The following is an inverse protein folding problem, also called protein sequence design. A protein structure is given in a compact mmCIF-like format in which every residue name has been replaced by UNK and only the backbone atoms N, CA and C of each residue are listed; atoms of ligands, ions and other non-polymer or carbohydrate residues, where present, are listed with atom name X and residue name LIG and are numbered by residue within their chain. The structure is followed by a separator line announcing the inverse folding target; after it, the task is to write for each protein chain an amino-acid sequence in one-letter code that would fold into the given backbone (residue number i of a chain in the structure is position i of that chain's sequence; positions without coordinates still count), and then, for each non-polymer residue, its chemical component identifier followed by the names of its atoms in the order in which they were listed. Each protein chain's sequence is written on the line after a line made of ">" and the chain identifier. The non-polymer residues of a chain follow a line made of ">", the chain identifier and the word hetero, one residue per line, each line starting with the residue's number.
data_IF_530622959951
#
_entry.id   IF_530622959951
#
_cell.length_a   1.000
_cell.length_b   1.000
_cell.length_c   1.000
_cell.angle_alpha   90.00
_cell.angle_beta   90.00
_cell.angle_gamma   90.00
#
_symmetry.space_group_name_H-M   'P 1'
#
loop_
_entity.id
_entity.type
_entity.pdbx_description
1 polymer ?
#
# COMPACT_ATOMS: atom_id res chain seq x y z
N UNK A 1 8.90 -10.94 1.60
CA UNK A 1 8.65 -9.19 1.92
C UNK A 1 9.72 -8.32 0.39
N UNK A 2 8.94 -7.56 -0.71
CA UNK A 2 9.21 -7.29 -1.64
C UNK A 2 9.19 -6.11 -1.73
N UNK A 3 10.25 -5.22 -1.03
CA UNK A 3 10.51 -3.49 -1.76
C UNK A 3 10.39 -3.39 -2.95
N UNK A 4 9.54 -2.31 -3.60
CA UNK A 4 9.72 -1.48 -5.17
C UNK A 4 9.56 -0.13 -4.51
N UNK A 5 10.85 0.26 -5.03
CA UNK A 5 10.68 2.07 -4.75
C UNK A 5 9.98 3.22 -6.39
N UNK A 6 9.65 3.27 -5.98
CA UNK A 6 9.30 4.22 -7.21
C UNK A 6 10.80 5.11 -7.39
N UNK A 7 11.23 4.80 -8.59
CA UNK A 7 12.49 4.95 -9.02
C UNK A 7 11.94 6.49 -10.10
N UNK A 8 13.22 7.39 -10.10
CA UNK A 8 13.14 8.55 -11.01
C UNK A 8 13.99 7.73 -12.06
N UNK A 9 13.50 8.07 -13.43
CA UNK A 9 14.49 8.06 -14.69
C UNK A 9 16.27 8.25 -14.29
N UNK A 10 16.24 8.87 -13.13
CA UNK A 10 17.85 9.00 -13.05
C UNK A 10 18.29 8.74 -11.65
N UNK A 11 17.82 7.56 -10.97
CA UNK A 11 18.45 6.43 -10.23
C UNK A 11 17.83 6.91 -8.97
N UNK A 12 17.08 8.11 -8.49
CA UNK A 12 16.53 8.64 -7.01
C UNK A 12 15.53 7.55 -6.61
N UNK A 13 15.42 7.46 -5.20
CA UNK A 13 14.36 6.70 -5.19
C UNK A 13 13.68 7.75 -4.63
N UNK A 14 12.25 8.60 -4.62
CA UNK A 14 11.23 9.32 -4.11
C UNK A 14 9.96 8.66 -3.43
N UNK A 15 10.03 7.82 -3.22
CA UNK A 15 8.63 7.18 -2.50
C UNK A 15 8.95 5.49 -2.58
N UNK A 16 8.79 5.23 -1.13
CA UNK A 16 9.32 3.83 -0.84
C UNK A 16 7.58 3.13 -0.97
N UNK A 17 7.56 1.91 -1.61
CA UNK A 17 6.53 0.92 -1.27
C UNK A 17 6.04 0.03 -0.67
N UNK A 18 6.05 -0.43 0.38
CA UNK A 18 6.09 -1.66 1.07
C UNK A 18 5.22 -2.42 0.70
N UNK A 19 4.92 -3.51 0.32
CA UNK A 19 3.75 -4.35 0.43
C UNK A 19 3.69 -5.40 1.17
N UNK A 20 2.56 -5.34 1.84
CA UNK A 20 2.20 -6.50 3.14
C UNK A 20 1.31 -7.35 2.47
N UNK A 21 2.24 -9.24 2.30
CA UNK A 21 0.90 -9.83 1.95
C UNK A 21 1.56 -11.56 2.67
N UNK A 22 0.51 -12.12 3.20
CA UNK A 22 0.19 -13.12 3.56
C UNK A 22 0.96 -14.54 2.63
N UNK A 23 2.00 -15.66 2.98
CA UNK A 23 2.31 -16.42 2.44
C UNK A 23 1.27 -17.55 3.61
N UNK A 24 0.96 -18.73 2.86
CA UNK A 24 0.17 -19.70 4.32
C UNK A 24 0.83 -20.33 4.84
N UNK A 25 2.58 -20.33 5.07
CA UNK A 25 3.55 -20.68 6.58
C UNK A 25 3.53 -19.53 7.64
N UNK A 26 3.00 -18.44 7.34
CA UNK A 26 3.12 -17.40 8.01
C UNK A 26 1.78 -17.02 8.62
N UNK A 27 0.71 -17.60 8.24
CA UNK A 27 -0.70 -17.66 8.32
C UNK A 27 -1.34 -16.83 10.07
N UNK A 28 -1.06 -18.48 10.65
CA UNK A 28 -1.62 -18.32 11.91
C UNK A 28 -0.96 -17.43 13.07
N UNK A 29 0.34 -16.71 12.54
CA UNK A 29 0.53 -15.43 13.40
C UNK A 29 0.68 -14.32 13.13
N UNK A 30 -0.04 -14.34 11.94
CA UNK A 30 -0.67 -12.68 10.93
C UNK A 30 -1.36 -12.20 12.10
N UNK A 31 -2.91 -12.94 12.19
CA UNK A 31 -3.63 -12.50 12.90
C UNK A 31 -3.54 -12.04 14.27
N UNK A 32 -2.67 -12.83 15.47
CA UNK A 32 -2.00 -12.51 16.80
C UNK A 32 -1.14 -11.04 16.97
N UNK A 33 -0.72 -10.62 15.64
CA UNK A 33 0.11 -9.33 15.40
C UNK A 33 0.07 -8.53 14.55
N UNK A 34 -1.65 -8.34 13.90
CA UNK A 34 -2.06 -7.77 12.69
C UNK A 34 -2.49 -6.53 13.37
N UNK A 35 -2.72 -6.22 14.36
CA UNK A 35 -3.21 -4.97 15.57
C UNK A 35 -1.94 -4.28 15.62
N UNK A 36 -0.52 -4.44 15.90
CA UNK A 36 0.75 -4.43 15.59
C UNK A 36 1.11 -3.15 14.49
N UNK A 37 0.50 -3.41 13.45
CA UNK A 37 0.87 -2.76 12.19
C UNK A 37 0.62 -1.33 12.13
N UNK A 38 -0.68 -0.98 12.83
CA UNK A 38 -1.04 0.59 12.90
C UNK A 38 0.42 0.92 13.68
N UNK A 39 0.15 0.45 14.88
CA UNK A 39 1.41 1.00 15.92
C UNK A 39 2.92 1.21 15.32
N UNK A 40 3.39 0.13 14.57
CA UNK A 40 4.82 0.25 14.17
C UNK A 40 4.39 1.23 12.60
N UNK A 41 3.93 1.43 12.41
CA UNK A 41 3.63 2.83 10.64
C UNK A 41 3.61 3.89 12.15
N UNK A 42 3.20 4.42 13.11
CA UNK A 42 3.03 5.13 13.56
C UNK A 42 4.82 5.75 13.78
N UNK A 43 4.99 4.60 14.51
CA UNK A 43 6.79 4.62 15.05
C UNK A 43 7.64 4.66 14.40
N UNK A 44 7.50 3.76 13.13
CA UNK A 44 8.50 4.39 11.64
C UNK A 44 8.21 5.70 11.23
N UNK A 45 7.55 6.07 11.47
CA UNK A 45 6.94 7.88 10.76
C UNK A 45 7.59 8.76 11.67
N UNK A 46 7.24 8.37 13.16
CA UNK A 46 7.94 8.96 14.24
C UNK A 46 9.58 9.18 14.36
N UNK A 47 9.56 7.85 13.61
CA UNK A 47 11.62 7.88 13.52
C UNK A 47 12.03 8.57 12.36
N UNK A 48 11.02 8.68 11.05
CA UNK A 48 11.56 8.76 9.81
C UNK A 48 11.23 10.42 9.32
N UNK A 49 11.93 11.10 10.13
CA UNK A 49 11.76 12.94 9.68
C UNK A 49 12.04 13.04 8.18
N UNK A 50 12.44 12.36 7.52
CA UNK A 50 12.73 12.57 5.65
C UNK A 50 11.69 12.25 4.88
N UNK A 51 10.69 11.60 5.89
CA UNK A 51 9.64 11.36 5.31
C UNK A 51 7.79 11.91 5.49
N UNK A 52 7.75 13.52 5.93
CA UNK A 52 6.48 14.03 6.14
C UNK A 52 5.21 13.55 5.53
N UNK A 53 5.22 12.73 4.60
CA UNK A 53 3.75 12.21 4.39
C UNK A 53 4.09 10.52 4.06
N UNK A 54 3.04 10.02 4.58
CA UNK A 54 2.84 8.47 4.76
C UNK A 54 1.71 8.33 4.33
N UNK A 55 1.19 7.15 3.54
CA UNK A 55 -0.05 6.85 3.02
C UNK A 55 -0.10 5.61 3.46
N UNK A 56 -1.07 4.83 3.90
CA UNK A 56 -1.19 3.85 4.73
C UNK A 56 -2.34 3.06 4.24
N UNK A 57 -2.56 1.71 3.66
CA UNK A 57 -3.81 1.21 3.75
C UNK A 57 -3.66 -0.42 4.38
N UNK A 58 -4.29 -0.73 4.98
CA UNK A 58 -4.06 -2.17 5.82
C UNK A 58 -5.32 -2.80 5.80
N UNK A 59 -5.51 -3.85 4.75
CA UNK A 59 -6.59 -4.72 5.49
C UNK A 59 -6.53 -5.59 6.00
N UNK A 60 -6.50 -5.38 7.33
CA UNK A 60 -6.46 -6.67 8.30
C UNK A 60 -7.47 -7.36 8.55
N UNK A 61 -8.48 -7.41 7.71
CA UNK A 61 -9.69 -8.60 7.62
C UNK A 61 -8.94 -9.76 6.99
N UNK A 62 -8.77 -11.15 7.97
CA UNK A 62 -8.54 -12.19 7.86
C UNK A 62 -9.64 -13.05 7.76
N UNK A 63 -10.59 -12.82 7.84
CA UNK A 63 -11.99 -13.57 7.56
C UNK A 63 -13.10 -13.27 6.15
N UNK A 64 -12.47 -12.06 5.51
CA UNK A 64 -12.52 -11.15 4.21
C UNK A 64 -12.70 -13.06 3.49
N UNK A 65 -14.19 -13.00 2.12
CA UNK A 65 -13.99 -14.67 1.56
C UNK A 65 -13.03 -14.28 0.18
N UNK A 66 -13.03 -13.15 -0.07
CA UNK A 66 -12.13 -12.63 -1.44
C UNK A 66 -10.62 -12.87 -1.48
N UNK A 67 -10.25 -11.92 -0.06
CA UNK A 67 -8.98 -11.66 -0.06
C UNK A 67 -8.12 -12.22 1.10
N UNK A 68 -6.55 -12.64 1.22
CA UNK A 68 -5.78 -12.90 2.46
C UNK A 68 -5.48 -11.42 2.67
N UNK A 69 -6.05 -10.54 3.72
CA UNK A 69 -5.10 -9.40 4.10
C UNK A 69 -4.09 -8.89 3.20
N UNK A 70 -4.39 -7.57 3.04
CA UNK A 70 -3.62 -6.99 2.10
C UNK A 70 -2.93 -5.36 2.85
N UNK A 71 -2.03 -5.11 2.15
CA UNK A 71 -1.33 -3.81 2.96
C UNK A 71 -0.06 -3.39 2.30
N UNK A 72 -0.43 -1.86 1.66
CA UNK A 72 0.16 -0.52 1.21
C UNK A 72 0.70 0.76 2.30
N UNK A 73 2.06 0.27 2.47
CA UNK A 73 2.88 1.42 2.97
C UNK A 73 3.48 2.43 2.36
N UNK A 74 3.23 3.70 1.84
CA UNK A 74 3.55 4.27 0.78
C UNK A 74 4.32 5.70 1.74
N UNK A 75 6.02 5.66 1.32
CA UNK A 75 6.67 6.92 2.21
C UNK A 75 7.21 7.64 1.45
N UNK A 76 6.31 9.49 1.16
CA UNK A 76 7.47 10.32 0.52
C UNK A 76 8.04 11.09 1.04
N UNK A 77 9.35 11.11 0.61
CA UNK A 77 10.10 11.95 1.00
C UNK A 77 10.13 13.68 0.90
N UNK A 78 10.24 14.53 1.78
CA UNK A 78 10.43 16.00 1.85
C UNK A 78 10.64 16.67 0.74
N UNK A 79 11.87 16.31 -0.21
CA UNK A 79 11.74 17.21 -1.63
C UNK A 79 10.89 16.78 -1.96
N UNK A 80 9.96 15.91 -2.53
CA UNK A 80 8.95 15.17 -3.01
C UNK A 80 7.71 15.40 -3.07
N UNK A 81 7.24 16.61 -1.62
CA UNK A 81 6.01 16.94 -1.13
C UNK A 81 5.76 18.08 -2.26
N UNK A 82 4.67 17.91 -2.90
CA UNK A 82 3.88 18.81 -4.19
C UNK A 82 4.34 18.49 -5.41
N UNK A 83 5.05 17.98 -5.23
CA UNK A 83 5.38 16.96 -6.52
C UNK A 83 5.07 15.15 -6.88
N UNK A 84 4.28 14.69 -5.61
CA UNK A 84 3.87 13.31 -5.79
C UNK A 84 2.38 13.71 -5.40
N UNK A 85 1.71 12.96 -6.69
CA UNK A 85 0.46 12.87 -6.66
C UNK A 85 -0.42 11.48 -6.67
N UNK A 86 -1.41 11.52 -6.34
CA UNK A 86 -1.94 9.56 -6.08
C UNK A 86 -3.10 10.00 -6.76
N UNK A 87 -3.45 8.86 -8.00
CA UNK A 87 -4.65 8.57 -8.65
C UNK A 87 -5.80 8.48 -7.28
N UNK A 88 -6.71 9.00 -8.00
CA UNK A 88 -8.16 8.54 -7.64
C UNK A 88 -9.02 8.15 -8.37
N UNK A 89 -9.33 7.05 -8.23
CA UNK A 89 -10.05 5.96 -9.32
C UNK A 89 -11.42 6.35 -9.30
N UNK A 90 -12.10 7.00 -8.25
CA UNK A 90 -13.85 7.37 -8.67
C UNK A 90 -13.94 8.84 -9.49
N UNK A 91 -12.90 9.46 -9.17
CA UNK A 91 -12.69 10.72 -10.58
C UNK A 91 -11.48 10.52 -11.12
N UNK A 92 -11.10 9.57 -11.55
CA UNK A 92 -10.00 9.89 -12.49
C UNK A 92 -8.97 10.98 -12.68
N UNK A 93 -8.84 11.67 -11.70
CA UNK A 93 -7.87 12.79 -11.30
C UNK A 93 -6.89 12.30 -10.29
N UNK A 94 -5.54 12.53 -10.69
CA UNK A 94 -4.03 12.81 -9.90
C UNK A 94 -4.88 13.85 -8.88
N UNK A 95 -5.24 13.99 -7.77
CA UNK A 95 -4.71 14.35 -6.47
C UNK A 95 -3.49 14.75 -5.54
N UNK A 96 -3.06 15.66 -5.28
CA UNK A 96 -1.81 16.03 -4.78
C UNK A 96 -1.80 15.37 -3.34
N UNK A 97 -0.47 14.94 -2.53
CA UNK A 97 -0.52 14.23 -1.36
C UNK A 97 0.21 15.29 -0.44
N UNK A 98 -0.61 15.22 0.30
CA UNK A 98 -0.32 16.39 1.21
C UNK A 98 0.82 15.81 2.84
N UNK A 99 0.97 15.97 3.56
CA UNK A 99 1.68 15.97 4.56
C UNK A 99 0.57 15.65 5.92
N UNK A 100 1.59 14.76 6.51
CA UNK A 100 1.02 13.91 7.51
C UNK A 100 0.94 11.91 7.32
N UNK A 101 0.54 11.82 8.71
CA UNK A 101 0.34 10.08 8.37
C UNK A 101 -1.14 9.90 8.02
N UNK A 102 -1.59 9.13 7.30
CA UNK A 102 -2.56 8.24 6.70
C UNK A 102 -2.52 6.81 7.03
N UNK A 103 -3.57 6.54 7.86
CA UNK A 103 -3.50 5.44 7.74
C UNK A 103 -4.90 4.24 7.75
N UNK A 104 -5.49 4.13 6.46
CA UNK A 104 -6.62 3.72 6.38
C UNK A 104 -6.86 2.36 6.47
N UNK A 105 -7.52 1.82 7.88
CA UNK A 105 -8.04 0.82 8.18
C UNK A 105 -9.10 -0.17 7.29
N UNK A 106 -10.30 0.24 7.25
CA UNK A 106 -11.62 0.44 6.93
C UNK A 106 -12.20 0.95 5.56
N UNK A 107 -13.16 0.24 5.34
CA UNK A 107 -14.09 1.30 3.77
C UNK A 107 -12.86 1.05 2.37
N UNK A 108 -11.88 0.22 3.03
CA UNK A 108 -11.14 -0.34 1.67
C UNK A 108 -11.69 -0.58 0.06
N UNK A 109 -12.93 -1.00 0.49
CA UNK A 109 -14.03 -1.36 -0.78
C UNK A 109 -14.43 -0.29 -1.64
N UNK A 110 -14.60 0.56 -1.05
CA UNK A 110 -14.97 1.83 -1.35
C UNK A 110 -14.45 3.14 -1.48
N UNK A 111 -13.21 2.68 -0.84
CA UNK A 111 -12.12 3.76 -0.95
C UNK A 111 -11.46 4.28 -2.42
N UNK A 112 -11.98 5.48 -3.19
CA UNK A 112 -11.21 5.82 -4.33
C UNK A 112 -10.00 5.91 -4.68
N UNK A 113 -8.85 5.61 -3.44
CA UNK A 113 -7.45 5.71 -4.01
C UNK A 113 -6.51 4.75 -4.00
N UNK A 114 -7.58 3.53 -4.30
CA UNK A 114 -6.97 1.77 -3.87
C UNK A 114 -7.94 1.47 -4.94
N UNK A 115 -7.45 -0.13 -5.61
CA UNK A 115 -8.42 -1.29 -5.90
C UNK A 115 -7.51 -2.34 -5.31
N UNK A 116 -8.37 -3.23 -5.03
CA UNK A 116 -8.01 -4.35 -4.43
C UNK A 116 -8.70 -5.89 -5.91
N UNK A 117 -7.92 -6.15 -6.41
CA UNK A 117 -7.87 -7.14 -7.07
C UNK A 117 -7.46 -8.59 -6.63
N UNK A 118 -7.93 -9.69 -7.33
CA UNK A 118 -7.73 -11.08 -7.63
C UNK A 118 -6.63 -11.46 -8.83
N UNK A 119 -5.70 -12.43 -8.31
CA UNK A 119 -5.07 -12.50 -9.41
C UNK A 119 -5.73 -13.60 -10.70
N UNK A 120 -5.97 -13.07 -11.64
CA UNK A 120 -6.73 -13.59 -12.81
C UNK A 120 -5.94 -15.08 -12.96
N UNK A 121 -7.66 -16.04 -12.78
CA UNK A 121 -6.66 -17.54 -12.38
C UNK A 121 -6.74 -17.64 -13.74
N UNK A 122 -6.87 -17.53 -14.78
CA UNK A 122 -6.38 -18.04 -16.36
C UNK A 122 -5.12 -18.04 -16.51
N UNK A 123 -4.45 -17.20 -16.29
CA UNK A 123 -2.92 -17.03 -16.49
C UNK A 123 -2.25 -18.14 -15.33
N UNK A 124 -2.51 -19.11 -14.26
CA UNK A 124 -2.36 -19.37 -13.70
C UNK A 124 -2.89 -20.50 -13.16
N UNK A 125 -3.48 -21.48 -14.15
CA UNK A 125 -4.78 -22.14 -14.40
C UNK A 125 -4.26 -23.81 -13.14
N UNK A 126 -2.91 -24.38 -12.71
CA UNK A 126 -2.84 -24.81 -12.40
C UNK A 126 -2.59 -24.99 -10.95
N UNK A 127 -2.95 -23.53 -10.45
CA UNK A 127 -2.52 -22.89 -9.16
C UNK A 127 -3.34 -22.25 -8.50
N UNK A 128 -4.45 -23.33 -7.53
CA UNK A 128 -5.06 -22.80 -6.23
C UNK A 128 -4.95 -21.51 -5.62
N UNK A 129 -5.06 -20.34 -6.28
CA UNK A 129 -5.19 -18.92 -6.03
C UNK A 129 -6.25 -18.41 -5.32
N UNK A 130 -7.01 -19.38 -4.41
CA UNK A 130 -8.10 -18.96 -4.16
C UNK A 130 -8.49 -17.73 -3.42
N UNK A 131 -7.30 -17.18 -2.50
CA UNK A 131 -7.52 -15.98 -1.78
C UNK A 131 -6.54 -14.97 -2.03
N UNK A 132 -5.60 -15.05 -3.02
CA UNK A 132 -4.68 -14.40 -3.29
C UNK A 132 -4.88 -12.85 -4.28
N UNK A 133 -4.84 -12.07 -3.97
CA UNK A 133 -5.05 -11.08 -4.63
C UNK A 133 -3.89 -9.68 -4.32
N UNK A 134 -3.92 -8.48 -5.00
CA UNK A 134 -3.54 -7.19 -4.72
C UNK A 134 -4.14 -6.30 -4.29
N UNK A 135 -3.80 -5.02 -3.93
CA UNK A 135 -3.70 -3.69 -3.47
C UNK A 135 -3.13 -2.99 -4.39
N UNK A 136 -3.71 -2.09 -5.66
CA UNK A 136 -3.17 -1.74 -6.39
C UNK A 136 -3.81 0.22 -5.98
N UNK A 137 -2.57 0.79 -6.51
CA UNK A 137 -2.41 2.49 -5.92
C UNK A 137 -1.80 2.77 -7.38
N UNK A 138 -2.09 3.50 -7.46
CA UNK A 138 -1.45 4.25 -8.81
C UNK A 138 -0.77 6.10 -8.60
N UNK A 139 0.36 6.62 -8.56
CA UNK A 139 1.10 7.18 -8.50
C UNK A 139 1.28 8.01 -9.59
N UNK A 140 1.69 9.42 -9.71
CA UNK A 140 2.21 10.22 -10.50
C UNK A 140 3.86 11.27 -9.55
N UNK A 141 4.63 11.33 -10.25
CA UNK A 141 5.48 11.62 -9.60
C UNK A 141 5.87 13.04 -11.03
N UNK A 142 5.55 14.67 -10.51
CA UNK A 142 5.70 15.36 -11.84
C UNK A 142 7.14 15.57 -11.59
N UNK A 143 7.46 15.74 -12.89
CA UNK A 143 8.91 15.60 -13.04
C UNK A 143 9.43 17.35 -12.54
N UNK A 144 10.22 17.65 -11.92
CA UNK A 144 11.09 19.08 -12.19
C UNK A 144 11.71 18.91 -13.51
#
# INVERSE_FOLDING_TARGET
>A
MTARGLRLRNGRRCAVSVRFGSTPVMACRYVECAWQVPKLIDELASRMHMYPAVQTYLDLDHEAPDFTALGCVVLVKAGSIGLVSQFNFSSSVYVPVERGVNINLEGLESSPLIIKRKFPKHFWPTFKWGRKGYMQTRWKMNNM
#
